data_IF_582010132584
#
_entry.id   IF_582010132584
#
_cell.length_a   1.000
_cell.length_b   1.000
_cell.length_c   1.000
_cell.angle_alpha   90.00
_cell.angle_beta   90.00
_cell.angle_gamma   90.00
#
_symmetry.space_group_name_H-M   'P 1'
#
loop_
_entity.id
_entity.type
_entity.pdbx_description
1 polymer ?
#
# COMPACT_ATOMS: atom_id res chain seq x y z
N UNK A 1 -4.42 -9.32 -16.34
CA UNK A 1 -4.35 -9.06 -14.73
C UNK A 1 -3.58 -10.07 -14.00
N UNK A 2 -4.31 -11.37 -13.47
CA UNK A 2 -3.45 -12.68 -12.87
C UNK A 2 -1.41 -12.01 -13.49
N UNK A 3 -1.45 -12.56 -14.68
CA UNK A 3 -0.33 -12.33 -15.30
C UNK A 3 0.64 -11.12 -14.92
N UNK A 4 -0.29 -10.05 -14.51
CA UNK A 4 0.57 -8.26 -14.35
C UNK A 4 0.76 -8.33 -12.32
N UNK A 5 -0.55 -9.26 -11.69
CA UNK A 5 0.44 -9.40 -10.06
C UNK A 5 1.00 -10.34 -9.96
N UNK A 6 1.58 -11.00 -10.71
CA UNK A 6 2.36 -12.01 -10.58
C UNK A 6 3.95 -10.96 -10.98
N UNK A 7 3.69 -10.15 -11.74
CA UNK A 7 4.66 -9.70 -12.31
C UNK A 7 4.90 -8.31 -11.74
N UNK A 8 3.91 -7.96 -10.83
CA UNK A 8 4.42 -6.79 -9.65
C UNK A 8 4.53 -6.86 -8.64
N UNK A 9 5.09 -8.25 -8.35
CA UNK A 9 5.59 -8.88 -7.08
C UNK A 9 6.92 -8.80 -7.46
N UNK A 10 7.35 -9.86 -8.74
CA UNK A 10 8.15 -10.10 -9.18
C UNK A 10 9.57 -8.79 -9.46
N UNK A 11 8.97 -7.83 -9.98
CA UNK A 11 9.85 -6.90 -10.12
C UNK A 11 10.39 -6.54 -8.85
N UNK A 12 9.45 -6.41 -7.29
CA UNK A 12 10.43 -5.75 -6.33
C UNK A 12 10.77 -7.03 -5.59
N UNK A 13 10.21 -8.16 -5.62
CA UNK A 13 10.75 -9.57 -4.92
C UNK A 13 10.98 -10.71 -5.89
N UNK A 14 12.06 -11.00 -6.60
CA UNK A 14 12.53 -11.81 -7.60
C UNK A 14 12.56 -13.46 -7.18
N UNK A 15 12.80 -13.77 -4.96
CA UNK A 15 12.69 -15.01 -4.85
C UNK A 15 11.61 -15.23 -4.27
N UNK A 16 10.34 -14.79 -4.21
CA UNK A 16 9.49 -15.24 -4.22
C UNK A 16 8.25 -16.25 -4.66
N UNK A 17 7.70 -16.94 -3.98
CA UNK A 17 7.09 -18.40 -5.10
C UNK A 17 5.50 -18.20 -4.51
N UNK A 18 4.81 -17.55 -5.77
CA UNK A 18 3.39 -17.70 -5.20
C UNK A 18 2.72 -18.77 -5.31
N UNK A 19 1.70 -18.82 -4.36
CA UNK A 19 1.13 -20.35 -4.12
C UNK A 19 -0.47 -20.28 -4.55
N UNK A 20 -0.62 -18.85 -4.21
CA UNK A 20 -2.43 -18.55 -5.10
C UNK A 20 -3.05 -17.09 -4.75
N UNK A 21 -3.77 -16.43 -5.93
CA UNK A 21 -3.99 -15.23 -5.88
C UNK A 21 -6.08 -15.24 -5.90
N UNK A 22 -6.17 -14.69 -4.88
CA UNK A 22 -7.61 -15.14 -4.26
C UNK A 22 -8.57 -13.58 -4.69
N UNK A 23 -9.12 -13.30 -5.46
CA UNK A 23 -10.12 -12.19 -5.88
C UNK A 23 -11.09 -11.81 -4.60
N UNK A 24 -10.90 -11.10 -3.81
CA UNK A 24 -12.28 -11.07 -2.64
C UNK A 24 -13.13 -9.73 -3.00
N UNK A 25 -14.29 -10.37 -3.01
CA UNK A 25 -15.29 -9.01 -3.19
C UNK A 25 -16.20 -9.21 -2.21
N UNK A 26 -16.11 -8.35 -1.10
CA UNK A 26 -16.83 -7.63 -0.21
C UNK A 26 -18.21 -6.52 -0.75
N UNK A 27 -19.47 -7.58 -0.59
CA UNK A 27 -20.59 -6.48 -1.34
C UNK A 27 -20.18 -5.21 -0.52
N UNK A 28 -20.62 -5.32 1.05
CA UNK A 28 -20.56 -4.19 2.04
C UNK A 28 -19.63 -3.34 1.71
N UNK A 29 -17.98 -3.57 1.49
CA UNK A 29 -17.08 -2.87 1.17
C UNK A 29 -17.19 -1.93 0.04
N UNK A 30 -17.68 -2.93 -0.97
CA UNK A 30 -18.01 -2.84 -2.76
C UNK A 30 -18.86 -1.45 -2.52
N UNK A 31 -20.05 -1.65 -1.57
CA UNK A 31 -21.02 0.08 -1.46
C UNK A 31 -20.26 0.72 -0.85
N UNK A 32 -19.66 0.86 0.43
CA UNK A 32 -19.11 1.81 1.18
C UNK A 32 -18.01 1.98 0.00
N UNK A 33 -16.99 1.39 -0.43
CA UNK A 33 -16.12 2.59 -1.24
C UNK A 33 -16.81 3.25 -2.61
N UNK A 34 -17.39 2.42 -3.07
CA UNK A 34 -18.30 3.16 -4.57
C UNK A 34 -18.62 4.63 -3.89
N UNK A 35 -19.73 4.71 -2.74
CA UNK A 35 -20.40 5.45 -1.74
C UNK A 35 -19.29 7.03 -1.68
N UNK A 36 -17.92 6.61 -1.01
CA UNK A 36 -17.06 7.30 -0.30
C UNK A 36 -15.55 7.93 -1.12
N UNK A 37 -15.16 6.37 -1.85
CA UNK A 37 -13.84 6.87 -1.79
C UNK A 37 -13.46 6.88 -3.41
N UNK A 38 -14.69 6.10 -4.29
CA UNK A 38 -14.62 5.79 -5.66
C UNK A 38 -14.66 7.73 -6.64
N UNK A 39 -15.49 7.77 -5.93
CA UNK A 39 -15.83 9.42 -7.00
C UNK A 39 -14.43 10.50 -7.15
N UNK A 40 -14.10 10.35 -8.27
CA UNK A 40 -13.60 12.15 -8.42
C UNK A 40 -12.14 11.83 -7.92
N UNK A 41 -11.50 10.56 -7.14
CA UNK A 41 -9.90 10.35 -6.69
C UNK A 41 -9.23 9.62 -7.73
N UNK A 42 -8.12 9.74 -7.42
CA UNK A 42 -6.84 9.14 -8.02
C UNK A 42 -6.21 7.87 -7.33
N UNK A 43 -7.12 7.11 -8.10
CA UNK A 43 -6.77 5.27 -7.16
C UNK A 43 -5.37 4.30 -8.21
N UNK A 44 -4.84 4.16 -6.78
CA UNK A 44 -3.58 3.15 -7.01
C UNK A 44 -3.82 1.67 -6.62
N UNK A 45 -3.24 0.72 -7.40
CA UNK A 45 -3.05 -0.51 -6.49
C UNK A 45 -2.25 -0.44 -5.93
N UNK A 46 -2.04 -0.95 -4.52
CA UNK A 46 -0.73 -1.12 -3.06
C UNK A 46 -1.23 -1.80 -2.37
N UNK A 47 0.19 -2.36 -1.95
CA UNK A 47 0.29 -3.42 -1.23
C UNK A 47 0.06 -3.18 0.17
N UNK A 48 -0.57 -4.13 1.03
CA UNK A 48 -0.58 -4.32 2.60
C UNK A 48 -0.24 -5.85 3.10
N UNK A 49 1.50 -5.56 3.75
CA UNK A 49 1.38 -6.65 3.96
C UNK A 49 0.95 -6.51 5.71
N UNK A 50 0.56 -8.08 5.82
CA UNK A 50 0.04 -8.42 7.37
C UNK A 50 0.14 -10.04 7.48
N UNK A 51 0.05 -9.99 9.31
CA UNK A 51 0.09 -11.50 9.92
C UNK A 51 -1.40 -11.64 9.56
N UNK A 52 -0.94 -13.44 9.37
CA UNK A 52 -2.30 -14.77 9.46
C UNK A 52 -3.15 -14.60 9.91
N UNK A 53 -2.34 -14.16 11.34
CA UNK A 53 -3.43 -13.71 12.62
C UNK A 53 -5.05 -12.86 12.25
N UNK A 54 -4.35 -11.93 11.58
CA UNK A 54 -5.02 -10.64 10.82
C UNK A 54 -6.27 -10.95 10.08
N UNK A 55 -6.05 -11.87 9.29
CA UNK A 55 -6.84 -11.98 7.94
C UNK A 55 -7.92 -12.04 7.77
N UNK A 56 -8.32 -12.76 8.86
CA UNK A 56 -10.08 -13.01 9.39
C UNK A 56 -11.10 -11.86 9.80
N UNK A 57 -10.27 -11.25 10.78
CA UNK A 57 -10.65 -9.62 11.07
C UNK A 57 -10.94 -8.68 9.88
N UNK A 58 -9.56 -8.41 9.45
CA UNK A 58 -9.62 -7.87 8.40
C UNK A 58 -10.45 -8.02 6.83
N UNK A 59 -10.68 -9.13 6.19
CA UNK A 59 -11.67 -9.40 5.65
C UNK A 59 -13.31 -9.19 6.01
N UNK A 60 -13.20 -9.44 7.52
CA UNK A 60 -14.57 -9.27 8.03
C UNK A 60 -15.19 -7.61 8.43
N UNK A 61 -14.06 -6.80 8.59
CA UNK A 61 -14.20 -5.31 8.71
C UNK A 61 -13.74 -4.67 7.95
N UNK A 62 -12.75 -5.08 7.50
CA UNK A 62 -11.75 -3.97 6.20
C UNK A 62 -10.66 -3.54 6.88
N UNK A 63 -9.94 -2.43 6.41
CA UNK A 63 -8.58 -2.23 6.69
C UNK A 63 -9.13 -1.21 7.61
N UNK A 64 -8.52 -1.12 9.16
CA UNK A 64 -8.96 -0.09 10.01
C UNK A 64 -7.72 0.23 10.22
N UNK A 65 -7.63 2.00 10.73
CA UNK A 65 -6.86 2.61 10.85
C UNK A 65 -6.24 2.12 12.42
N UNK A 66 -4.78 1.94 13.20
CA UNK A 66 -4.61 1.28 14.57
C UNK A 66 -5.30 2.63 15.34
N UNK A 67 -5.74 2.14 16.16
CA UNK A 67 -6.58 3.49 17.34
C UNK A 67 -5.71 4.18 17.95
N UNK A 68 -5.62 5.08 18.51
CA UNK A 68 -4.72 6.15 19.17
C UNK A 68 -4.22 5.46 20.47
N UNK A 69 -4.86 4.43 21.10
CA UNK A 69 -4.38 3.77 22.25
C UNK A 69 -3.84 2.72 22.34
N UNK A 70 -3.20 1.85 21.29
CA UNK A 70 -2.88 1.02 20.58
C UNK A 70 -1.56 0.87 20.29
N UNK A 71 -0.67 -0.12 20.85
CA UNK A 71 1.08 -0.39 20.80
C UNK A 71 0.70 -0.05 19.32
N UNK A 72 1.38 1.41 18.83
CA UNK A 72 1.91 1.68 17.40
C UNK A 72 3.26 1.26 17.07
N UNK A 73 3.24 -0.10 16.81
CA UNK A 73 4.42 -1.00 16.04
C UNK A 73 4.38 -0.88 14.41
N UNK A 74 5.49 0.07 13.80
CA UNK A 74 5.25 0.64 12.58
C UNK A 74 4.68 1.82 11.88
N UNK A 75 4.11 2.84 12.64
CA UNK A 75 3.49 3.88 12.05
C UNK A 75 4.38 4.80 12.55
N UNK A 76 5.57 4.73 11.56
CA UNK A 76 6.76 6.18 11.55
C UNK A 76 5.72 7.35 11.61
N UNK A 77 4.68 7.33 10.40
CA UNK A 77 4.81 9.05 9.95
C UNK A 77 2.89 9.21 10.46
N UNK A 78 2.42 8.47 11.21
CA UNK A 78 1.68 8.77 12.20
C UNK A 78 0.23 8.13 12.12
N UNK A 79 -0.93 8.20 12.35
CA UNK A 79 -1.99 7.35 12.14
C UNK A 79 -2.66 7.33 10.96
N UNK A 80 -2.98 6.26 10.56
CA UNK A 80 -3.95 5.88 9.62
C UNK A 80 -3.51 4.38 8.79
N UNK A 81 -3.76 4.04 7.19
CA UNK A 81 -3.94 2.66 6.99
C UNK A 81 -2.23 2.58 6.09
N UNK A 82 -1.29 1.68 6.23
CA UNK A 82 0.01 1.78 5.67
C UNK A 82 -0.09 0.73 4.66
N UNK A 83 0.28 1.70 3.07
CA UNK A 83 0.40 0.77 2.13
C UNK A 83 2.05 1.11 1.70
N UNK A 84 2.10 0.04 0.53
CA UNK A 84 3.77 0.59 -0.02
C UNK A 84 3.43 -0.26 -1.65
N UNK A 85 3.85 0.48 -2.66
CA UNK A 85 4.06 0.78 -3.75
C UNK A 85 4.75 -0.77 -4.76
N UNK A 86 5.82 -1.14 -3.15
CA UNK A 86 6.41 -1.99 -3.64
C UNK A 86 5.79 -3.69 -3.11
N UNK A 87 5.94 -4.49 -3.42
CA UNK A 87 5.76 -5.96 -2.39
C UNK A 87 7.34 -6.50 -1.42
N UNK A 88 7.86 -5.93 -2.06
CA UNK A 88 9.16 -6.58 -0.80
C UNK A 88 9.07 -5.38 0.29
N UNK A 89 8.41 -4.38 0.20
CA UNK A 89 8.46 -3.46 1.63
C UNK A 89 7.53 -3.62 2.21
N UNK A 90 6.33 -3.97 1.69
CA UNK A 90 4.66 -4.85 2.48
C UNK A 90 5.29 -6.44 2.83
N UNK A 91 6.34 -7.36 2.26
CA UNK A 91 6.78 -8.53 2.63
C UNK A 91 7.00 -8.39 3.89
N UNK A 92 7.75 -7.73 4.33
CA UNK A 92 8.90 -7.42 5.70
C UNK A 92 7.72 -7.36 6.76
N UNK A 93 6.19 -7.36 6.31
CA UNK A 93 5.16 -7.48 7.39
C UNK A 93 4.62 -8.65 7.57
N UNK A 94 4.78 -9.26 6.53
CA UNK A 94 4.21 -10.68 6.61
C UNK A 94 4.28 -11.68 7.26
N UNK A 95 4.37 -12.44 8.13
CA UNK A 95 4.81 -13.77 9.00
C UNK A 95 4.32 -14.95 8.16
N UNK A 96 4.98 -16.19 8.99
CA UNK A 96 4.68 -17.44 8.28
C UNK A 96 3.27 -17.76 8.97
N UNK A 97 2.12 -18.15 8.66
CA UNK A 97 1.46 -19.58 9.64
C UNK A 97 2.01 -20.40 9.83
N UNK A 98 1.47 -21.30 10.68
CA UNK A 98 1.69 -22.78 10.94
C UNK A 98 1.37 -23.61 10.17
N UNK A 99 1.74 -23.18 9.11
CA UNK A 99 1.61 -24.49 8.14
C UNK A 99 3.05 -23.75 6.71
N UNK A 100 3.99 -22.49 7.55
CA UNK A 100 4.83 -22.07 6.44
C UNK A 100 4.58 -20.79 5.21
N UNK A 101 2.89 -20.53 5.19
CA UNK A 101 2.48 -19.86 3.95
C UNK A 101 2.73 -18.35 4.71
N UNK A 102 2.94 -17.20 4.04
CA UNK A 102 2.80 -16.03 4.36
C UNK A 102 1.34 -15.49 3.05
N UNK A 103 1.12 -14.14 3.63
CA UNK A 103 -0.25 -13.86 2.92
C UNK A 103 -0.16 -11.82 3.01
N UNK A 104 -0.12 -11.46 1.37
CA UNK A 104 -0.52 -10.37 1.43
C UNK A 104 -1.26 -10.10 0.94
N UNK A 105 -2.49 -8.42 1.12
CA UNK A 105 -3.37 -7.73 0.58
C UNK A 105 -2.72 -6.85 -0.81
N UNK A 106 -3.46 -6.91 -2.33
CA UNK A 106 -3.21 -5.93 -2.82
C UNK A 106 -4.47 -5.01 -2.51
N UNK A 107 -4.68 -4.26 -2.42
CA UNK A 107 -5.55 -3.15 -2.52
C UNK A 107 -6.10 -1.86 -3.36
N UNK A 108 -7.22 -1.36 -3.79
CA UNK A 108 -7.67 -0.33 -4.10
C UNK A 108 -7.53 0.32 -3.69
N UNK A 109 -6.72 1.45 -3.56
CA UNK A 109 -6.46 2.89 -2.91
C UNK A 109 -6.92 3.73 -3.55
N UNK A 110 -8.16 4.94 -3.13
CA UNK A 110 -8.36 5.76 -3.26
C UNK A 110 -7.61 7.01 -2.99
N UNK A 111 -6.20 7.18 -3.76
CA UNK A 111 -4.95 7.59 -3.16
C UNK A 111 -5.75 9.38 -2.84
N UNK A 112 -6.41 10.04 -3.60
CA UNK A 112 -6.82 11.75 -4.12
C UNK A 112 -5.63 12.51 -4.11
N UNK A 113 -5.69 13.57 -3.22
CA UNK A 113 -4.92 13.97 -2.71
C UNK A 113 -3.69 13.61 -2.12
N UNK A 114 -2.18 14.17 -2.61
CA UNK A 114 -0.77 13.21 -1.94
C UNK A 114 -0.14 14.48 -1.10
N UNK A 115 0.00 14.61 -0.12
CA UNK A 115 1.29 14.84 0.54
C UNK A 115 2.51 13.91 0.23
N UNK A 116 3.60 14.63 -0.61
CA UNK A 116 4.90 13.71 -0.56
C UNK A 116 6.08 14.37 0.33
N UNK A 117 6.59 13.67 1.05
CA UNK A 117 7.92 13.59 2.25
C UNK A 117 8.78 12.99 1.66
N UNK A 118 10.13 13.45 1.55
CA UNK A 118 11.19 12.57 1.71
C UNK A 118 11.78 11.71 2.79
N UNK A 119 11.63 12.53 3.69
CA UNK A 119 11.72 12.02 5.68
C UNK A 119 10.93 12.05 6.41
N UNK A 120 11.29 11.70 7.46
CA UNK A 120 10.45 12.11 8.84
C UNK A 120 10.88 13.21 9.50
N UNK A 121 12.17 13.83 9.36
CA UNK A 121 13.02 15.07 9.37
C UNK A 121 12.10 16.36 8.73
N UNK A 122 11.86 16.20 7.12
CA UNK A 122 10.97 17.13 6.73
C UNK A 122 9.43 16.69 6.54
N UNK A 123 9.36 16.29 7.14
CA UNK A 123 7.59 16.25 7.49
C UNK A 123 7.26 16.59 9.03
N UNK A 124 8.44 16.69 10.27
CA UNK A 124 8.62 17.42 11.63
C UNK A 124 8.72 18.68 11.18
N UNK A 125 9.27 19.47 9.95
CA UNK A 125 9.90 20.79 9.43
C UNK A 125 8.63 21.39 8.42
N UNK A 126 8.22 20.72 7.89
CA UNK A 126 6.25 20.81 7.16
C UNK A 126 5.58 21.41 8.07
N UNK A 127 4.95 22.66 7.62
CA UNK A 127 3.45 23.51 8.11
C UNK A 127 2.91 22.21 8.77
N UNK A 128 2.26 21.52 9.83
CA UNK A 128 0.63 20.58 9.78
C UNK A 128 -0.19 20.54 9.02
N UNK A 129 -0.72 22.16 8.51
CA UNK A 129 -1.63 22.46 7.58
C UNK A 129 -1.57 21.59 6.15
N UNK A 130 -0.23 21.99 5.62
CA UNK A 130 -0.53 21.19 4.23
C UNK A 130 -0.76 19.51 4.26
N UNK A 131 0.12 19.28 4.79
CA UNK A 131 0.16 17.37 5.22
C UNK A 131 -1.56 17.18 5.65
N UNK A 132 -2.25 18.20 6.45
CA UNK A 132 -3.68 17.28 7.27
C UNK A 132 -4.53 17.47 6.26
N UNK A 133 -4.50 18.52 5.54
CA UNK A 133 -5.52 18.69 4.51
C UNK A 133 -5.67 17.60 3.11
N UNK A 134 -4.73 16.84 2.94
CA UNK A 134 -4.41 15.82 1.98
C UNK A 134 -5.06 14.56 2.51
N UNK A 135 -5.72 13.74 1.37
CA UNK A 135 -6.15 12.27 1.69
C UNK A 135 -5.29 11.46 2.07
N UNK A 136 -4.18 11.43 1.42
CA UNK A 136 -2.82 10.51 1.45
C UNK A 136 -1.67 11.42 2.22
N UNK A 137 -1.03 10.25 3.00
CA UNK A 137 0.75 10.83 2.96
C UNK A 137 1.37 10.23 2.46
N UNK A 138 1.88 10.67 1.37
CA UNK A 138 3.31 9.78 0.45
C UNK A 138 4.48 9.85 0.98
N UNK A 139 5.10 9.09 1.95
CA UNK A 139 6.56 9.48 2.00
C UNK A 139 7.31 8.49 0.55
N UNK A 140 8.62 9.28 0.11
CA UNK A 140 8.98 8.77 -1.04
C UNK A 140 9.95 7.93 -0.51
N UNK A 141 10.46 6.49 -1.36
CA UNK A 141 11.70 5.52 -1.29
C UNK A 141 12.42 5.95 -2.39
N UNK A 142 13.93 5.28 -2.06
CA UNK A 142 14.96 5.80 -2.77
C UNK A 142 14.68 4.45 -3.80
N UNK A 143 14.08 3.17 -3.84
CA UNK A 143 13.84 2.33 -4.73
C UNK A 143 12.06 2.08 -4.96
N UNK A 144 11.97 2.57 -6.31
CA UNK A 144 11.01 3.00 -6.67
C UNK A 144 10.48 2.15 -8.05
N UNK A 145 9.02 1.38 -8.55
CA UNK A 145 8.95 1.02 -9.70
C UNK A 145 9.47 2.02 -10.86
N UNK A 146 9.58 1.93 -12.07
CA UNK A 146 9.76 2.66 -13.22
C UNK A 146 8.42 3.46 -13.43
N UNK A 147 8.11 4.52 -13.88
CA UNK A 147 6.46 5.15 -13.97
C UNK A 147 6.14 5.06 -15.29
N UNK A 148 7.04 4.84 -15.92
CA UNK A 148 7.11 4.76 -17.53
C UNK A 148 6.12 3.35 -18.18
N UNK A 149 6.21 2.61 -17.39
CA UNK A 149 5.14 1.40 -17.22
C UNK A 149 4.37 1.30 -16.13
N UNK A 150 3.81 2.24 -15.53
CA UNK A 150 3.12 2.35 -14.83
C UNK A 150 1.06 2.38 -15.95
N UNK A 151 0.81 0.98 -15.59
CA UNK A 151 -0.21 0.62 -16.72
C UNK A 151 -1.60 1.13 -15.71
N UNK A 152 -2.50 1.49 -16.79
CA UNK A 152 -4.05 1.59 -15.95
C UNK A 152 -5.36 0.73 -16.01
N UNK A 153 -5.44 -0.14 -15.33
CA UNK A 153 -6.64 -1.06 -15.54
C UNK A 153 -7.96 -0.25 -16.40
N UNK A 154 -8.85 -1.22 -16.88
CA UNK A 154 -10.03 -0.58 -17.17
C UNK A 154 -10.97 0.58 -16.21
N UNK A 155 -10.99 0.02 -15.32
CA UNK A 155 -11.52 0.36 -14.16
C UNK A 155 -10.86 1.89 -13.67
N UNK A 156 -9.78 2.69 -14.04
CA UNK A 156 -8.98 3.73 -13.73
C UNK A 156 -8.14 3.76 -13.05
N UNK A 157 -7.50 2.11 -12.10
CA UNK A 157 -6.56 2.14 -11.84
C UNK A 157 -5.50 2.00 -11.58
N UNK A 158 -4.51 3.02 -11.09
CA UNK A 158 -3.23 2.42 -12.18
C UNK A 158 -2.24 1.29 -11.03
N UNK A 159 -1.85 0.56 -11.78
CA UNK A 159 -0.90 -0.81 -11.34
C UNK A 159 0.48 -0.57 -11.98
N UNK A 160 1.77 -0.09 -10.63
CA UNK A 160 3.26 0.18 -11.20
C UNK A 160 3.88 -0.84 -11.72
N UNK A 161 3.38 -1.28 -12.42
CA UNK A 161 4.60 -2.59 -13.66
C UNK A 161 5.56 -2.47 -14.26
N UNK A 162 6.36 -1.40 -13.88
CA UNK A 162 8.09 -1.09 -13.85
C UNK A 162 9.09 -1.83 -12.76
N UNK A 163 10.02 -2.55 -13.44
CA UNK A 163 11.10 -2.84 -12.81
C UNK A 163 11.75 -1.92 -11.92
N UNK A 164 12.31 -1.96 -11.06
CA UNK A 164 12.70 -1.42 -10.16
C UNK A 164 13.69 -0.43 -10.11
N UNK A 165 13.62 0.86 -10.16
CA UNK A 165 14.82 1.83 -10.24
C UNK A 165 15.02 2.70 -9.55
N UNK A 166 16.47 3.26 -9.06
CA UNK A 166 16.50 4.63 -7.89
C UNK A 166 15.79 5.93 -8.60
N UNK A 167 15.45 6.56 -7.35
CA UNK A 167 15.33 7.53 -6.90
C UNK A 167 16.25 8.60 -7.11
N UNK A 168 16.70 9.21 -7.94
CA UNK A 168 18.38 9.84 -7.54
C UNK A 168 18.22 10.77 -6.78
N UNK A 169 16.63 11.95 -6.76
CA UNK A 169 16.64 13.14 -5.96
C UNK A 169 16.43 12.36 -4.78
N UNK A 170 16.66 11.27 -4.08
CA UNK A 170 17.04 10.79 -2.51
C UNK A 170 18.46 10.16 -2.30
N UNK A 171 19.18 9.92 -3.33
CA UNK A 171 20.31 9.52 -3.27
C UNK A 171 21.10 9.99 -1.83
N UNK A 172 20.74 11.42 -1.89
CA UNK A 172 21.68 11.89 -0.59
C UNK A 172 21.02 12.33 0.46
N UNK A 173 19.81 12.00 0.95
CA UNK A 173 18.88 11.68 1.51
C UNK A 173 19.08 10.74 2.96
N UNK A 174 19.92 11.28 3.90
CA UNK A 174 20.32 10.39 4.91
C UNK A 174 19.34 9.38 5.69
N UNK A 175 18.07 10.25 5.72
CA UNK A 175 16.71 10.01 6.52
C UNK A 175 15.41 9.45 5.47
N UNK A 176 15.58 9.36 4.22
CA UNK A 176 14.92 8.42 3.06
C UNK A 176 14.58 7.64 3.27
N UNK A 177 13.71 6.80 2.96
CA UNK A 177 13.22 5.62 3.32
C UNK A 177 13.79 4.68 1.62
N UNK A 178 14.00 3.46 2.18
CA UNK A 178 14.44 2.47 0.98
C UNK A 178 13.00 2.50 -0.06
N UNK A 179 12.05 2.38 0.29
CA UNK A 179 10.79 2.26 -0.62
C UNK A 179 9.93 2.89 0.08
N UNK A 180 8.77 3.54 -1.09
CA UNK A 180 7.91 4.35 -0.86
C UNK A 180 6.83 3.76 0.11
N UNK A 181 6.02 4.79 1.09
CA UNK A 181 4.63 4.42 1.85
C UNK A 181 3.56 5.30 1.88
N UNK A 182 2.41 4.83 1.78
CA UNK A 182 1.39 5.57 1.38
C UNK A 182 0.70 5.37 2.34
N UNK A 183 -0.11 6.50 2.97
CA UNK A 183 -0.53 6.42 4.51
C UNK A 183 -1.97 7.38 4.40
N UNK A 184 -2.88 6.52 4.11
CA UNK A 184 -4.34 6.44 3.83
C UNK A 184 -5.27 6.68 5.47
N UNK A 185 -5.79 8.29 5.54
CA UNK A 185 -6.51 8.45 6.79
C UNK A 185 -7.91 7.92 6.87
N UNK A 186 -8.73 8.06 5.86
CA UNK A 186 -9.87 7.80 5.63
C UNK A 186 -10.03 5.76 5.02
N UNK A 187 -10.79 5.06 5.92
CA UNK A 187 -10.70 3.73 5.59
C UNK A 187 -11.44 3.64 4.40
N UNK A 188 -12.52 5.31 4.46
CA UNK A 188 -13.69 4.71 2.74
C UNK A 188 -12.82 4.94 1.24
N UNK A 189 -11.43 5.37 1.48
CA UNK A 189 -11.00 5.25 0.62
C UNK A 189 -9.79 4.06 -0.17
N UNK A 190 -10.17 2.69 0.77
CA UNK A 190 -9.62 1.48 0.31
C UNK A 190 -10.67 0.01 0.73
N UNK A 191 -10.24 -0.43 -0.76
CA UNK A 191 -10.94 -1.26 -0.64
C UNK A 191 -10.32 -2.87 -0.86
N UNK A 192 -9.81 -3.86 -0.51
CA UNK A 192 -9.62 -4.88 -0.51
C UNK A 192 -10.06 -5.34 -2.11
N UNK A 193 -8.82 -5.89 -3.08
CA UNK A 193 -9.52 -6.88 -3.82
C UNK A 193 -8.67 -8.28 -4.53
N UNK A 194 -7.46 -8.10 -3.85
CA UNK A 194 -6.82 -9.38 -3.43
C UNK A 194 -6.32 -9.99 -2.73
N UNK A 195 -6.27 -10.98 -2.24
CA UNK A 195 -5.50 -12.07 -1.30
C UNK A 195 -4.21 -13.11 -1.99
N UNK A 196 -3.31 -12.72 -1.58
CA UNK A 196 -1.89 -13.20 -1.92
C UNK A 196 -1.45 -14.23 -1.20
N UNK A 197 -1.70 -15.76 -1.18
CA UNK A 197 -0.25 -16.30 -0.63
C UNK A 197 1.16 -16.48 -1.01
N UNK A 198 1.51 -16.48 -0.45
CA UNK A 198 3.35 -16.67 -1.16
C UNK A 198 4.38 -17.67 0.03
N UNK A 199 5.43 -18.35 -0.66
CA UNK A 199 6.17 -18.97 0.58
C UNK A 199 7.82 -18.14 0.11
#
# INVERSE_FOLDING_TARGET
MISDLDLYIRNSAQNVKVTGIYSILSKAGVEFFDEKGRKGKNHKYLWHGTRPENLLSILKLGLLATPPHAIQTGNLFGEGIYFAETFVKSYNYCTESSKGQKYALLCEVAIGSVFTSASLYDLQTTTSADAKNKDTLKIAGKNIPNDKFEVTAPTGVRLPLGEMQRNETLDTNWGAMEYSEYIVKDRSNVIIRYLVSFE
#
